data_IF_917017573689
#
_entry.id   IF_917017573689
#
_cell.length_a   1.000
_cell.length_b   1.000
_cell.length_c   1.000
_cell.angle_alpha   90.00
_cell.angle_beta   90.00
_cell.angle_gamma   90.00
#
_symmetry.space_group_name_H-M   'P 1'
#
loop_
_entity.id
_entity.type
_entity.pdbx_description
1 polymer ?
#
# COMPACT_ATOMS: atom_id res chain seq x y z
N UNK A 1 -15.56 -8.32 11.21
CA UNK A 1 -13.93 -7.74 10.57
C UNK A 1 -12.97 -7.51 11.89
N UNK A 2 -11.78 -7.88 11.04
CA UNK A 2 -10.85 -7.77 12.21
C UNK A 2 -10.28 -6.80 12.70
N UNK A 3 -10.70 -5.95 13.82
CA UNK A 3 -9.67 -4.57 14.12
C UNK A 3 -8.35 -4.07 13.39
N UNK A 4 -8.34 -3.04 12.98
CA UNK A 4 -6.88 -3.38 13.35
C UNK A 4 -6.39 -1.85 13.67
N UNK A 5 -5.97 -1.82 14.97
CA UNK A 5 -5.41 -1.16 16.27
C UNK A 5 -6.77 -0.72 16.66
N UNK A 6 -7.06 -1.64 17.86
CA UNK A 6 -8.43 -1.51 18.71
C UNK A 6 -8.40 -0.12 19.78
N UNK A 7 -8.42 1.19 19.39
CA UNK A 7 -7.89 2.28 19.96
C UNK A 7 -9.56 2.77 20.26
N UNK A 8 -10.02 1.94 21.56
CA UNK A 8 -10.96 3.08 21.78
C UNK A 8 -12.43 4.11 21.15
N UNK A 9 -12.39 5.26 21.58
CA UNK A 9 -13.87 5.49 21.13
C UNK A 9 -12.91 7.05 19.81
N UNK A 10 -13.75 6.65 18.75
CA UNK A 10 -13.17 7.45 17.24
C UNK A 10 -12.63 8.79 17.87
N UNK A 11 -10.81 9.15 17.79
CA UNK A 11 -10.67 10.48 17.81
C UNK A 11 -9.87 10.53 17.15
N UNK A 12 -9.30 11.91 16.68
CA UNK A 12 -8.60 12.60 15.47
C UNK A 12 -8.89 11.77 14.50
N UNK A 13 -7.97 11.92 13.08
CA UNK A 13 -8.39 11.84 11.85
C UNK A 13 -8.39 10.20 11.22
N UNK A 14 -9.63 9.73 10.30
CA UNK A 14 -9.70 8.56 9.93
C UNK A 14 -9.00 8.22 9.04
N UNK A 15 -8.30 7.04 9.22
CA UNK A 15 -7.33 6.19 8.26
C UNK A 15 -8.43 5.15 8.14
N UNK A 16 -8.21 5.06 6.50
CA UNK A 16 -9.29 3.91 5.70
C UNK A 16 -8.04 2.81 5.51
N UNK A 17 -8.33 1.73 6.70
CA UNK A 17 -6.85 0.52 6.26
C UNK A 17 -7.65 -0.24 5.09
N UNK A 18 -7.08 -0.37 3.58
CA UNK A 18 -7.19 -1.30 2.69
C UNK A 18 -6.38 -2.52 2.65
N UNK A 19 -6.63 -3.59 3.26
CA UNK A 19 -5.73 -4.62 2.86
C UNK A 19 -6.10 -5.52 1.39
N UNK A 20 -5.32 -6.22 0.96
CA UNK A 20 -4.86 -6.09 -0.51
C UNK A 20 -4.19 -7.67 -0.51
N UNK A 21 -4.15 -8.82 -0.21
CA UNK A 21 -3.39 -10.14 0.15
C UNK A 21 -3.07 -10.38 -1.49
N UNK A 22 -2.43 -9.87 -2.35
CA UNK A 22 -2.17 -10.29 -3.86
C UNK A 22 -0.61 -10.42 -3.73
N UNK A 23 -0.40 -11.66 -4.65
CA UNK A 23 0.96 -12.23 -4.34
C UNK A 23 0.69 -12.90 -5.66
N UNK A 24 0.33 -11.93 -7.22
CA UNK A 24 0.48 -12.46 -8.62
C UNK A 24 1.77 -11.99 -8.97
N UNK A 25 3.45 -11.26 -8.48
CA UNK A 25 3.93 -10.41 -9.16
C UNK A 25 5.48 -10.73 -8.63
N UNK A 26 5.20 -11.89 -7.51
CA UNK A 26 6.27 -12.32 -6.66
C UNK A 26 7.65 -13.26 -7.75
N UNK A 27 8.78 -12.71 -7.51
CA UNK A 27 10.06 -13.79 -7.99
C UNK A 27 10.98 -14.90 -7.59
N UNK A 28 11.30 -14.84 -6.06
CA UNK A 28 11.63 -15.43 -5.17
C UNK A 28 10.85 -16.33 -4.33
N UNK A 29 10.34 -15.52 -3.41
CA UNK A 29 9.76 -15.66 -2.16
C UNK A 29 8.26 -15.56 -2.46
N UNK A 30 8.01 -16.32 -1.66
CA UNK A 30 6.39 -16.46 -1.71
C UNK A 30 5.89 -16.11 0.26
N UNK A 31 4.13 -15.73 -0.07
CA UNK A 31 3.68 -15.77 1.49
C UNK A 31 3.39 -14.42 1.59
N UNK A 32 3.54 -13.17 0.66
CA UNK A 32 3.47 -11.87 1.33
C UNK A 32 1.99 -11.90 1.28
N UNK A 33 1.39 -12.31 0.21
CA UNK A 33 -0.39 -12.60 0.64
C UNK A 33 -0.92 -12.62 2.32
N UNK A 34 0.20 -13.21 2.89
CA UNK A 34 -0.53 -13.41 4.37
C UNK A 34 -0.15 -12.57 5.34
N UNK A 35 0.40 -11.10 4.87
CA UNK A 35 1.06 -9.60 5.38
C UNK A 35 0.11 -9.18 5.82
N UNK A 36 -0.90 -8.92 5.34
CA UNK A 36 -2.23 -7.95 5.49
C UNK A 36 -2.88 -8.94 7.30
N UNK A 37 -3.47 -10.29 6.86
CA UNK A 37 -3.69 -10.80 7.67
C UNK A 37 -2.67 -10.95 9.29
N UNK A 38 -1.80 -10.78 8.96
CA UNK A 38 -1.13 -11.10 10.00
C UNK A 38 -0.50 -9.72 10.57
N UNK A 39 -0.69 -8.57 9.71
CA UNK A 39 -0.62 -7.41 10.28
C UNK A 39 -1.77 -7.07 11.37
N UNK A 40 -2.97 -7.29 10.54
CA UNK A 40 -4.24 -6.92 11.10
C UNK A 40 -4.31 -7.68 12.99
N UNK A 41 -3.67 -9.12 13.08
CA UNK A 41 -3.51 -9.57 14.19
C UNK A 41 -2.71 -9.38 15.16
N UNK A 42 -1.34 -8.69 14.53
CA UNK A 42 -0.02 -8.31 15.44
C UNK A 42 -0.77 -6.61 16.08
N UNK A 43 -1.42 -5.61 15.02
CA UNK A 43 -1.89 -4.24 15.60
C UNK A 43 -2.57 -4.27 16.61
N UNK A 44 -3.18 -5.40 17.22
CA UNK A 44 -4.11 -5.44 18.02
C UNK A 44 -3.54 -6.14 20.04
N UNK A 45 -1.68 -6.01 19.46
CA UNK A 45 -1.15 -6.52 20.57
C UNK A 45 0.23 -5.52 20.74
N UNK A 46 0.05 -4.42 20.19
CA UNK A 46 0.74 -3.70 20.73
C UNK A 46 0.46 -2.18 21.02
N UNK A 47 0.85 -1.69 22.49
CA UNK A 47 0.67 -0.11 22.82
C UNK A 47 0.83 1.04 21.40
N UNK A 48 -0.19 1.66 21.84
CA UNK A 48 -0.23 2.74 21.10
C UNK A 48 0.48 4.55 21.28
N UNK A 49 0.97 4.43 22.62
CA UNK A 49 2.18 5.52 23.26
C UNK A 49 3.17 5.55 22.76
N UNK A 50 3.86 6.02 22.11
CA UNK A 50 5.39 6.32 21.73
C UNK A 50 6.00 7.15 22.86
N UNK A 51 6.53 6.55 23.41
CA UNK A 51 7.55 6.95 24.22
C UNK A 51 8.88 8.32 24.01
N UNK A 52 9.13 8.04 22.90
CA UNK A 52 10.10 9.10 22.46
C UNK A 52 9.19 10.20 21.54
N UNK A 53 8.59 9.94 21.32
CA UNK A 53 7.35 11.18 20.62
C UNK A 53 6.40 11.92 21.59
N UNK A 54 6.38 11.31 22.78
CA UNK A 54 5.05 11.90 24.19
C UNK A 54 4.01 11.72 23.28
N UNK A 55 3.74 10.62 22.83
CA UNK A 55 2.30 11.09 21.83
C UNK A 55 1.40 9.26 21.79
N UNK A 56 0.05 9.74 21.74
CA UNK A 56 -0.50 8.27 21.84
C UNK A 56 -1.48 8.24 19.97
N UNK A 57 -0.92 7.42 19.68
CA UNK A 57 -1.51 7.00 18.18
C UNK A 57 -3.64 7.30 18.59
N UNK A 58 -4.18 7.13 19.26
CA UNK A 58 -5.33 6.66 19.77
C UNK A 58 -5.86 8.37 19.97
N UNK A 59 -5.27 9.53 20.39
CA UNK A 59 -5.44 10.89 20.41
C UNK A 59 -5.11 11.41 18.83
N UNK A 60 -4.28 10.68 18.20
CA UNK A 60 -4.22 11.39 16.29
C UNK A 60 -5.15 10.80 15.42
N UNK A 61 -5.29 9.49 15.30
CA UNK A 61 -6.59 8.94 14.84
C UNK A 61 -6.91 7.83 15.14
N UNK A 62 -7.84 7.36 14.49
CA UNK A 62 -8.81 6.37 14.56
C UNK A 62 -8.59 5.52 12.93
N UNK A 63 -8.65 4.42 13.41
CA UNK A 63 -8.64 3.17 12.03
C UNK A 63 -10.00 2.35 11.78
N UNK A 64 -10.38 2.59 10.12
CA UNK A 64 -11.44 1.92 9.34
C UNK A 64 -11.25 1.01 8.56
N UNK A 65 -11.20 -0.56 9.37
CA UNK A 65 -10.84 -1.73 8.08
C UNK A 65 -12.04 -1.72 6.78
N UNK A 66 -11.58 -1.61 5.54
CA UNK A 66 -11.98 -2.17 4.91
C UNK A 66 -12.12 -3.34 4.55
N UNK A 67 -13.02 -3.76 3.61
CA UNK A 67 -12.95 -5.22 3.49
C UNK A 67 -11.80 -6.16 2.67
N UNK A 68 -11.33 -7.11 2.86
CA UNK A 68 -10.24 -7.55 1.98
C UNK A 68 -10.62 -7.65 0.51
N UNK A 69 -9.45 -7.37 0.00
CA UNK A 69 -9.48 -7.50 -1.81
C UNK A 69 -9.08 -9.17 -1.65
N UNK A 70 -9.16 -9.86 -1.40
CA UNK A 70 -8.85 -11.28 -1.59
C UNK A 70 -9.72 -12.13 -2.87
N UNK A 71 -8.65 -12.02 -3.83
CA UNK A 71 -9.14 -12.71 -5.06
C UNK A 71 -7.94 -13.45 -5.88
N UNK A 72 -7.56 -14.65 -5.06
CA UNK A 72 -6.71 -15.15 -5.08
C UNK A 72 -6.58 -15.96 -7.15
N UNK A 73 -7.45 -16.11 -7.70
CA UNK A 73 -7.07 -16.06 -8.96
C UNK A 73 -6.90 -14.66 -9.51
N UNK A 74 -7.32 -13.79 -8.95
CA UNK A 74 -7.06 -12.63 -10.07
C UNK A 74 -5.29 -12.15 -10.63
N UNK A 75 -5.50 -11.50 -11.86
CA UNK A 75 -4.35 -11.02 -12.01
C UNK A 75 -4.70 -9.59 -11.65
N UNK A 76 -3.30 -8.63 -11.53
CA UNK A 76 -2.84 -7.51 -11.58
C UNK A 76 -4.33 -6.88 -12.08
N UNK A 77 -4.76 -6.85 -13.25
CA UNK A 77 -5.73 -6.04 -13.50
C UNK A 77 -7.32 -6.04 -12.60
N UNK A 78 -7.34 -7.29 -12.42
CA UNK A 78 -8.52 -7.59 -11.73
C UNK A 78 -8.24 -7.12 -10.28
N UNK A 79 -7.35 -6.92 -10.06
CA UNK A 79 -7.22 -6.20 -8.40
C UNK A 79 -6.90 -4.98 -8.26
N UNK A 80 -6.61 -4.66 -9.54
CA UNK A 80 -6.57 -3.04 -9.41
C UNK A 80 -7.99 -2.63 -9.30
N UNK A 81 -8.83 -3.43 -10.60
CA UNK A 81 -10.53 -2.87 -10.60
C UNK A 81 -11.08 -3.09 -9.22
N UNK A 82 -10.48 -4.11 -8.63
CA UNK A 82 -11.06 -4.41 -7.43
C UNK A 82 -10.99 -3.24 -6.34
N UNK A 83 -9.68 -2.89 -6.00
CA UNK A 83 -9.12 -1.53 -5.32
C UNK A 83 -10.00 -0.30 -5.30
N UNK A 84 -9.58 0.27 -6.94
CA UNK A 84 -10.98 1.08 -7.85
C UNK A 84 -12.04 1.26 -6.89
N UNK A 85 -12.95 0.07 -6.97
CA UNK A 85 -14.27 -0.16 -6.64
C UNK A 85 -14.11 -0.11 -5.26
N UNK A 86 -14.02 -0.15 -4.13
CA UNK A 86 -13.16 -0.05 -2.83
C UNK A 86 -13.25 1.28 -2.42
N UNK A 87 -12.17 2.40 -3.24
CA UNK A 87 -11.84 3.51 -2.92
C UNK A 87 -13.00 4.52 -3.39
N UNK A 88 -14.28 3.91 -4.29
CA UNK A 88 -14.96 4.90 -5.40
C UNK A 88 -15.44 6.07 -4.30
N UNK A 89 -15.96 5.25 -3.16
CA UNK A 89 -16.65 6.63 -2.36
C UNK A 89 -15.88 7.44 -1.31
N UNK A 90 -14.56 7.24 -1.50
CA UNK A 90 -13.56 7.85 -0.87
C UNK A 90 -13.06 9.13 -1.00
N UNK A 91 -13.31 10.21 -0.80
CA UNK A 91 -12.59 11.80 -0.71
C UNK A 91 -11.20 11.38 -0.74
N UNK A 92 -10.26 11.27 -1.66
CA UNK A 92 -8.83 11.23 -1.32
C UNK A 92 -7.90 12.33 -1.12
N UNK A 93 -9.01 13.44 -1.34
CA UNK A 93 -8.26 15.00 -0.36
C UNK A 93 -8.58 14.91 0.64
N UNK A 94 -9.34 14.54 1.41
CA UNK A 94 -10.02 14.33 2.58
C UNK A 94 -9.74 13.25 3.65
N UNK A 95 -9.82 12.02 2.99
CA UNK A 95 -9.48 10.39 4.05
C UNK A 95 -8.25 10.07 3.34
N UNK A 96 -7.69 9.78 4.20
CA UNK A 96 -6.11 9.17 4.03
C UNK A 96 -6.30 7.29 4.07
N UNK A 97 -5.95 6.94 2.88
CA UNK A 97 -5.74 5.21 2.71
C UNK A 97 -4.68 4.49 3.38
N UNK A 98 -4.05 3.93 4.06
CA UNK A 98 -3.32 2.62 4.52
C UNK A 98 -3.63 1.53 3.89
N UNK A 99 -2.90 1.60 2.68
CA UNK A 99 -2.90 0.01 1.92
C UNK A 99 -2.06 -0.79 2.61
N UNK A 100 -2.41 -2.08 2.68
CA UNK A 100 -1.76 -4.26 3.25
C UNK A 100 -1.76 -4.14 2.10
N UNK A 101 -0.57 -3.90 1.63
CA UNK A 101 -0.40 -5.08 0.72
C UNK A 101 0.33 -6.69 0.63
N UNK A 102 0.42 -7.07 -0.46
CA UNK A 102 1.21 -8.34 -0.51
C UNK A 102 2.56 -7.92 -0.93
N UNK A 103 2.46 -8.19 -2.69
CA UNK A 103 3.80 -7.73 -2.94
C UNK A 103 3.49 -6.34 -3.60
N UNK A 104 4.79 -6.10 -4.36
CA UNK A 104 5.38 -4.94 -4.82
C UNK A 104 4.39 -4.35 -5.70
N UNK A 105 3.58 -5.20 -6.30
CA UNK A 105 2.70 -4.23 -7.78
C UNK A 105 1.22 -3.94 -7.15
N UNK A 106 0.88 -4.56 -5.90
CA UNK A 106 -0.23 -3.46 -5.55
C UNK A 106 -0.71 -1.36 -5.44
N UNK A 107 0.51 -1.16 -5.36
CA UNK A 107 0.46 0.41 -5.41
C UNK A 107 0.31 1.10 -6.36
N UNK A 108 0.08 -0.20 -7.74
CA UNK A 108 0.15 0.36 -9.31
C UNK A 108 -1.36 1.18 -9.10
N UNK A 109 -2.58 1.15 -9.26
CA UNK A 109 -3.79 1.81 -8.75
C UNK A 109 -4.04 2.47 -8.19
N UNK A 110 -2.93 2.91 -6.88
CA UNK A 110 -2.99 4.38 -6.33
C UNK A 110 -2.04 5.56 -6.55
N UNK A 111 -1.46 5.05 -7.90
CA UNK A 111 -0.35 6.07 -8.55
C UNK A 111 -1.74 7.26 -9.23
N UNK A 112 -2.35 6.49 -9.92
CA UNK A 112 -2.93 7.04 -10.80
C UNK A 112 -4.41 7.92 -10.19
N UNK A 113 -4.92 7.17 -9.03
CA UNK A 113 -6.04 7.71 -7.74
C UNK A 113 -5.19 9.13 -7.80
N UNK A 114 -4.40 8.69 -6.70
CA UNK A 114 -4.14 9.82 -6.31
C UNK A 114 -3.48 10.89 -6.79
N UNK A 115 -2.88 10.63 -8.27
CA UNK A 115 -2.61 11.92 -9.15
C UNK A 115 -3.61 12.94 -9.92
N UNK A 116 -4.73 12.32 -9.60
CA UNK A 116 -5.92 12.74 -10.32
C UNK A 116 -6.09 13.50 -9.18
N UNK A 117 -6.18 13.19 -7.23
CA UNK A 117 -6.13 14.34 -6.37
C UNK A 117 -5.58 15.31 -6.04
N UNK A 118 -4.07 15.03 -6.51
CA UNK A 118 -3.07 15.92 -5.99
C UNK A 118 -2.20 15.78 -7.43
N UNK A 119 -2.61 16.98 -8.35
CA UNK A 119 -1.57 17.16 -9.40
C UNK A 119 0.01 17.32 -9.00
N UNK A 120 0.60 17.28 -8.32
CA UNK A 120 1.85 18.15 -7.60
C UNK A 120 2.41 16.23 -6.98
N UNK A 121 1.64 15.68 -6.81
CA UNK A 121 2.15 14.37 -6.41
C UNK A 121 3.30 13.50 -6.52
N UNK A 122 3.89 13.80 -4.85
CA UNK A 122 5.50 12.93 -5.23
C UNK A 122 5.46 11.34 -4.49
N UNK A 123 5.94 10.62 -5.07
CA UNK A 123 6.39 9.74 -4.70
C UNK A 123 7.71 9.25 -3.96
N UNK A 124 7.79 8.76 -2.55
CA UNK A 124 8.88 8.70 -1.77
C UNK A 124 8.60 7.36 -1.55
N UNK A 125 9.64 6.37 -1.74
CA UNK A 125 10.00 4.79 -2.19
C UNK A 125 11.07 4.89 -1.41
N UNK A 126 10.47 3.68 0.05
CA UNK A 126 11.51 3.35 0.86
C UNK A 126 11.71 1.64 0.63
N UNK A 127 12.96 1.34 -0.11
CA UNK A 127 12.87 -0.01 -0.77
C UNK A 127 14.48 -0.26 -0.79
N UNK A 128 14.74 -1.65 -0.47
CA UNK A 128 16.28 -2.37 -0.84
C UNK A 128 16.12 -2.23 -2.37
N UNK A 129 15.20 -2.41 -2.96
CA UNK A 129 15.45 -2.48 -4.55
C UNK A 129 14.50 -1.04 -5.49
N UNK A 130 15.51 -0.86 -6.55
CA UNK A 130 15.07 0.26 -7.33
C UNK A 130 13.97 -0.18 -7.76
N UNK A 131 13.08 -1.22 -8.03
CA UNK A 131 11.95 -1.80 -8.73
C UNK A 131 11.90 -0.83 -10.47
N UNK A 132 12.91 -0.58 -11.05
CA UNK A 132 12.62 0.40 -12.21
C UNK A 132 13.28 -0.30 -13.52
N UNK A 133 12.61 -1.43 -13.45
CA UNK A 133 12.92 -2.21 -14.67
C UNK A 133 11.73 -2.10 -15.25
N UNK A 134 11.82 -1.92 -16.83
CA UNK A 134 10.78 -1.26 -17.80
C UNK A 134 9.66 -2.88 -17.58
N UNK A 135 10.30 -4.13 -17.88
CA UNK A 135 9.32 -5.69 -17.45
C UNK A 135 10.47 -6.55 -16.80
N UNK A 136 9.88 -7.25 -15.55
CA UNK A 136 10.36 -8.49 -15.44
C UNK A 136 9.51 -9.67 -15.73
N UNK A 137 10.16 -10.58 -16.03
CA UNK A 137 9.83 -12.33 -16.55
C UNK A 137 8.45 -12.58 -17.11
N UNK A 138 8.73 -11.16 -18.10
CA UNK A 138 7.60 -10.85 -19.36
C UNK A 138 6.38 -9.83 -18.81
N UNK A 139 6.63 -9.58 -17.68
CA UNK A 139 5.42 -8.31 -16.95
C UNK A 139 5.57 -7.06 -16.72
N UNK A 140 5.08 -6.07 -17.27
CA UNK A 140 5.48 -4.67 -16.82
C UNK A 140 4.77 -4.50 -15.34
N UNK A 141 4.51 -5.77 -15.23
CA UNK A 141 3.32 -5.19 -13.98
C UNK A 141 3.91 -6.06 -12.54
N UNK A 142 4.97 -6.51 -13.22
CA UNK A 142 6.04 -7.24 -11.44
C UNK A 142 6.28 -5.96 -10.57
N UNK A 143 6.60 -6.77 -9.56
CA UNK A 143 6.79 -5.88 -8.58
C UNK A 143 8.31 -4.96 -8.82
N UNK A 144 9.29 -5.71 -9.55
CA UNK A 144 9.88 -4.78 -9.77
C UNK A 144 10.23 -4.08 -11.16
N UNK A 145 9.12 -3.68 -11.18
CA UNK A 145 8.85 -2.57 -12.22
C UNK A 145 8.13 -1.50 -11.56
N UNK A 146 7.71 -1.74 -10.39
CA UNK A 146 6.03 -0.83 -10.29
C UNK A 146 6.96 0.86 -10.14
N UNK A 147 8.33 1.07 -9.67
CA UNK A 147 8.67 2.30 -10.30
C UNK A 147 8.89 2.90 -11.00
N UNK A 148 9.38 2.13 -12.44
CA UNK A 148 8.92 2.42 -13.72
C UNK A 148 7.48 2.77 -14.32
N UNK A 149 6.75 2.23 -13.89
CA UNK A 149 5.46 2.94 -13.72
C UNK A 149 4.87 3.92 -13.20
N UNK A 150 5.43 4.29 -12.11
CA UNK A 150 5.41 5.77 -11.51
C UNK A 150 5.78 6.80 -12.50
N UNK A 151 7.44 6.09 -13.21
CA UNK A 151 7.96 7.10 -13.65
C UNK A 151 7.15 7.33 -15.16
N UNK A 152 6.46 6.51 -15.71
CA UNK A 152 5.63 6.28 -17.16
C UNK A 152 4.43 7.62 -16.46
N UNK A 153 4.12 7.52 -15.44
CA UNK A 153 3.24 8.73 -15.33
C UNK A 153 3.59 9.74 -15.54
N UNK A 154 4.41 10.11 -15.08
CA UNK A 154 5.27 11.67 -14.98
C UNK A 154 5.59 11.83 -13.76
N UNK A 155 5.11 10.82 -12.59
CA UNK A 155 5.13 11.17 -11.18
C UNK A 155 7.05 11.11 -10.87
N UNK A 156 7.11 12.72 -10.20
CA UNK A 156 8.25 12.67 -9.43
C UNK A 156 8.51 11.29 -7.97
N UNK A 157 9.74 10.80 -8.62
CA UNK A 157 9.83 10.05 -7.14
C UNK A 157 11.47 9.91 -6.49
N UNK A 158 11.40 10.00 -5.17
CA UNK A 158 12.34 10.26 -4.07
C UNK A 158 12.90 8.81 -4.12
N UNK A 159 13.93 8.20 -3.90
CA UNK A 159 14.03 6.52 -3.51
C UNK A 159 14.87 6.66 -2.71
N UNK A 160 14.48 6.15 -1.03
CA UNK A 160 15.70 5.83 -0.06
C UNK A 160 15.78 4.42 0.12
N UNK A 161 17.06 4.19 0.89
CA UNK A 161 16.85 3.12 1.08
C UNK A 161 17.77 1.80 0.31
N UNK A 162 18.15 2.45 -1.14
CA UNK A 162 18.31 1.70 -2.39
C UNK A 162 19.97 1.07 -2.43
N UNK A 163 20.06 -0.15 -2.13
CA UNK A 163 21.18 -1.46 -2.40
C UNK A 163 21.16 -2.52 -3.56
N UNK A 164 20.14 -2.42 -4.02
CA UNK A 164 19.98 -3.43 -5.15
C UNK A 164 19.18 -2.74 -6.49
N UNK A 165 20.34 -2.80 -7.61
CA UNK A 165 19.58 -1.65 -8.35
C UNK A 165 20.13 -2.52 -10.05
N UNK A 166 19.05 -2.65 -10.83
CA UNK A 166 19.14 -3.25 -12.28
C UNK A 166 20.34 -1.99 -13.08
N UNK A 167 20.95 -2.43 -13.86
CA UNK A 167 21.86 -1.49 -14.88
C UNK A 167 20.41 -1.34 -16.33
N UNK A 168 19.74 -1.93 -16.37
CA UNK A 168 18.61 -2.00 -16.84
C UNK A 168 17.33 -1.06 -16.74
#
# INVERSE_FOLDING_TARGET
MLPFFDLGLPQGRAIYVLPVPFEGAVSFGTGTCLGPEALFRASVQIESYDAELDLDLGDLAHFLPLPFIDLPEAGPQEIHAAMRSALVHLDLTQDFVLTLGGDHSVPLPLFALYQRAYPDLVILHIDAHADLRPSYEGSPYSHACIIARARDLGLPVVQMGIRSVCRE
#
